data_IF_577750800498
#
_entry.id   IF_577750800498
#
_cell.length_a   1.000
_cell.length_b   1.000
_cell.length_c   1.000
_cell.angle_alpha   90.00
_cell.angle_beta   90.00
_cell.angle_gamma   90.00
#
_symmetry.space_group_name_H-M   'P 1'
#
loop_
_entity.id
_entity.type
_entity.pdbx_description
1 polymer ?
#
# COMPACT_ATOMS: atom_id res chain seq x y z
N UNK A 1 17.42 -12.73 7.55
CA UNK A 1 16.22 -13.05 8.37
C UNK A 1 16.29 -12.72 9.47
N UNK A 2 15.16 -11.68 10.10
CA UNK A 2 15.02 -10.97 11.31
C UNK A 2 14.59 -12.69 12.07
N UNK A 3 14.56 -13.13 12.65
CA UNK A 3 13.66 -14.17 13.53
C UNK A 3 12.89 -13.87 14.37
N UNK A 4 13.05 -12.55 15.37
CA UNK A 4 12.72 -12.25 16.40
C UNK A 4 11.56 -11.58 15.99
N UNK A 5 11.30 -10.36 14.93
CA UNK A 5 10.58 -9.51 14.18
C UNK A 5 9.40 -11.03 13.92
N UNK A 6 9.78 -11.99 12.82
CA UNK A 6 8.72 -12.88 12.65
C UNK A 6 8.10 -13.92 13.72
N UNK A 7 8.75 -13.52 14.62
CA UNK A 7 8.07 -14.61 15.81
C UNK A 7 7.43 -13.56 16.15
N UNK A 8 7.66 -12.56 16.75
CA UNK A 8 6.88 -11.38 17.62
C UNK A 8 5.78 -11.73 16.63
N UNK A 9 5.85 -10.90 15.10
CA UNK A 9 4.59 -10.57 14.26
C UNK A 9 3.54 -11.95 14.27
N UNK A 10 4.13 -13.06 14.29
CA UNK A 10 3.11 -14.60 14.46
C UNK A 10 2.41 -14.42 15.27
N UNK A 11 3.33 -13.86 17.20
CA UNK A 11 2.30 -14.20 18.33
C UNK A 11 1.47 -13.29 18.35
N UNK A 12 1.85 -11.93 17.84
CA UNK A 12 0.24 -10.55 17.75
C UNK A 12 -0.57 -11.19 17.22
N UNK A 13 -0.19 -11.78 15.47
CA UNK A 13 -1.54 -12.49 14.71
C UNK A 13 -2.48 -13.14 15.54
N UNK A 14 -1.35 -14.34 16.51
CA UNK A 14 -2.64 -15.49 17.02
C UNK A 14 -3.23 -15.15 18.30
N UNK A 15 -3.14 -13.71 18.75
CA UNK A 15 -3.42 -13.65 19.93
C UNK A 15 -5.26 -13.16 19.96
N UNK A 16 -5.38 -13.69 20.63
CA UNK A 16 -7.58 -13.56 20.36
C UNK A 16 -7.79 -11.80 20.27
N UNK A 17 -6.98 -11.15 21.02
CA UNK A 17 -7.19 -9.63 21.54
C UNK A 17 -7.19 -8.98 19.90
N UNK A 18 -6.01 -8.99 19.31
CA UNK A 18 -5.44 -8.42 17.88
C UNK A 18 -6.89 -8.70 16.64
N UNK A 19 -7.37 -10.56 16.85
CA UNK A 19 -8.27 -10.66 16.18
C UNK A 19 -9.84 -10.21 16.09
N UNK A 20 -10.13 -9.86 17.67
CA UNK A 20 -11.18 -9.24 17.71
C UNK A 20 -10.69 -7.78 17.22
N UNK A 21 -10.16 -6.49 17.61
CA UNK A 21 -9.61 -5.44 16.98
C UNK A 21 -9.64 -5.74 15.32
N UNK A 22 -9.06 -6.73 14.90
CA UNK A 22 -9.35 -6.65 13.59
C UNK A 22 -10.68 -6.59 12.89
N UNK A 23 -11.10 -7.52 13.73
CA UNK A 23 -12.58 -7.77 13.48
C UNK A 23 -13.47 -6.29 13.60
N UNK A 24 -13.28 -6.12 14.91
CA UNK A 24 -14.01 -4.64 14.91
C UNK A 24 -13.67 -3.49 13.85
N UNK A 25 -12.81 -3.22 13.45
CA UNK A 25 -12.00 -2.17 12.68
C UNK A 25 -12.28 -2.88 11.12
N UNK A 26 -12.66 -4.15 10.61
CA UNK A 26 -12.98 -4.14 9.41
C UNK A 26 -14.81 -4.16 9.11
N UNK A 27 -15.28 -4.58 10.30
CA UNK A 27 -16.97 -4.23 10.81
C UNK A 27 -17.02 -2.42 10.71
N UNK A 28 -16.83 -2.02 11.63
CA UNK A 28 -16.96 -0.45 11.50
C UNK A 28 -16.57 0.28 10.21
N UNK A 29 -15.89 -0.47 9.40
CA UNK A 29 -15.28 0.32 7.90
C UNK A 29 -16.17 0.07 6.91
N UNK A 30 -16.28 -1.00 7.21
CA UNK A 30 -17.60 -1.32 5.89
C UNK A 30 -19.24 -0.73 6.59
N UNK A 31 -19.47 -0.81 7.28
CA UNK A 31 -20.74 0.01 7.82
C UNK A 31 -20.67 1.84 7.94
N UNK A 32 -19.43 1.94 7.83
CA UNK A 32 -19.48 4.26 7.36
C UNK A 32 -19.04 3.93 6.15
N UNK A 33 -18.66 3.16 5.57
CA UNK A 33 -19.05 3.19 3.82
C UNK A 33 -20.47 2.94 3.28
N UNK A 34 -21.00 2.26 3.84
CA UNK A 34 -22.95 1.80 3.70
C UNK A 34 -23.54 2.56 4.37
N UNK A 35 -23.56 3.65 4.97
CA UNK A 35 -24.37 3.92 6.29
C UNK A 35 -23.98 5.56 6.21
N UNK A 36 -24.75 5.99 5.23
CA UNK A 36 -24.67 8.00 5.24
C UNK A 36 -25.93 8.39 5.86
N UNK A 37 -26.75 7.86 6.60
CA UNK A 37 -27.63 8.15 7.19
C UNK A 37 -28.47 7.44 8.17
N UNK A 38 -27.74 6.57 8.99
CA UNK A 38 -28.66 5.55 10.09
C UNK A 38 -27.51 5.06 10.66
N UNK A 39 -27.52 5.42 11.50
CA UNK A 39 -26.06 4.89 13.15
C UNK A 39 -25.83 6.20 14.36
N UNK A 40 -26.39 7.48 13.87
CA UNK A 40 -25.31 8.48 15.31
C UNK A 40 -26.22 7.90 16.92
N UNK A 41 -27.12 7.35 17.32
CA UNK A 41 -27.34 7.19 18.43
C UNK A 41 -26.32 6.31 19.68
N UNK A 42 -25.21 5.68 18.78
CA UNK A 42 -24.29 4.84 19.55
C UNK A 42 -22.74 5.58 19.85
N UNK A 43 -22.67 6.80 19.27
CA UNK A 43 -21.70 7.23 19.25
C UNK A 43 -20.24 7.89 20.30
N UNK A 44 -21.45 8.28 21.35
CA UNK A 44 -20.81 9.00 22.59
C UNK A 44 -19.59 7.82 23.54
N UNK A 45 -19.99 6.56 23.09
CA UNK A 45 -19.38 5.45 24.58
C UNK A 45 -18.54 4.67 23.87
N UNK A 46 -18.38 4.52 22.64
CA UNK A 46 -17.80 3.82 21.57
C UNK A 46 -16.25 4.75 21.12
N UNK A 47 -16.12 6.01 21.35
CA UNK A 47 -15.24 6.84 21.03
C UNK A 47 -13.60 6.87 21.66
N UNK A 48 -13.77 6.52 23.40
CA UNK A 48 -12.61 6.48 23.98
C UNK A 48 -11.89 5.22 23.55
N UNK A 49 -12.76 3.95 23.26
CA UNK A 49 -12.20 2.71 23.78
C UNK A 49 -11.58 2.05 22.12
N UNK A 50 -12.21 3.28 21.21
CA UNK A 50 -11.99 2.85 20.19
C UNK A 50 -10.49 3.59 19.62
N UNK A 51 -9.90 4.12 19.78
CA UNK A 51 -9.06 4.94 19.75
C UNK A 51 -7.80 3.91 20.37
N UNK A 52 -7.65 3.01 21.76
CA UNK A 52 -6.82 2.28 22.12
C UNK A 52 -7.01 1.44 20.94
N UNK A 53 -8.21 0.87 20.84
CA UNK A 53 -8.05 -0.52 19.66
C UNK A 53 -7.24 -0.21 18.35
N UNK A 54 -7.55 1.80 17.81
CA UNK A 54 -6.89 1.99 16.88
C UNK A 54 -5.67 1.94 16.68
N UNK A 55 -4.86 2.60 17.86
CA UNK A 55 -3.55 2.65 17.94
C UNK A 55 -2.78 1.54 18.09
N UNK A 56 -3.19 0.29 18.79
CA UNK A 56 -3.05 -0.86 18.98
C UNK A 56 -2.80 -1.35 17.34
N UNK A 57 -3.47 -1.30 16.58
CA UNK A 57 -3.57 -2.32 15.43
C UNK A 57 -2.95 -1.29 14.39
N UNK A 58 -2.28 -0.28 14.38
CA UNK A 58 -1.45 1.15 13.83
C UNK A 58 -0.01 0.70 14.33
N UNK A 59 -0.25 0.65 14.94
CA UNK A 59 1.38 -0.19 15.52
C UNK A 59 1.98 -1.39 15.27
N UNK A 60 0.69 -2.27 15.39
CA UNK A 60 1.42 -3.89 15.18
C UNK A 60 1.37 -3.69 13.38
N UNK A 61 0.78 -2.79 12.99
CA UNK A 61 0.78 -2.63 10.92
C UNK A 61 2.09 -2.34 10.86
N UNK A 62 2.29 -1.26 11.50
CA UNK A 62 3.95 -0.71 11.39
C UNK A 62 5.43 -1.83 11.63
N UNK A 63 4.74 -2.79 12.84
CA UNK A 63 5.78 -4.22 12.85
C UNK A 63 5.49 -4.93 11.27
N UNK A 64 4.42 -5.20 10.84
CA UNK A 64 4.46 -6.03 9.94
C UNK A 64 4.52 -5.63 8.79
N UNK A 65 4.94 -4.36 8.67
CA UNK A 65 5.25 -3.44 7.46
C UNK A 65 7.13 -3.75 7.28
N UNK A 66 7.57 -4.57 8.33
CA UNK A 66 9.21 -4.72 8.55
C UNK A 66 8.95 -6.33 8.13
N UNK A 67 7.82 -7.39 8.05
CA UNK A 67 8.31 -8.38 7.75
C UNK A 67 8.76 -8.67 6.37
N UNK A 68 8.94 -9.57 5.52
CA UNK A 68 9.52 -10.10 4.61
C UNK A 68 8.05 -10.60 4.10
N UNK A 69 7.29 -11.16 4.73
CA UNK A 69 6.16 -12.14 4.02
C UNK A 69 5.19 -10.91 3.53
N UNK A 70 4.87 -10.98 2.37
CA UNK A 70 3.26 -9.96 1.39
C UNK A 70 2.18 -10.31 2.27
N UNK A 71 1.73 -11.61 2.99
CA UNK A 71 0.45 -11.34 3.75
C UNK A 71 0.57 -10.91 4.59
N UNK A 72 1.65 -10.16 5.46
CA UNK A 72 1.77 -9.26 6.83
C UNK A 72 2.02 -8.12 5.93
N UNK A 73 2.71 -7.38 5.09
CA UNK A 73 2.47 -6.23 4.38
C UNK A 73 0.93 -5.94 4.21
N UNK A 74 0.09 -6.68 3.04
CA UNK A 74 -0.46 -6.35 2.69
C UNK A 74 -2.06 -6.57 4.12
N UNK A 75 -1.74 -6.86 4.93
CA UNK A 75 -2.62 -6.60 6.51
C UNK A 75 -2.37 -5.71 7.13
N UNK A 76 -1.15 -4.96 6.98
CA UNK A 76 -0.54 -3.73 7.23
C UNK A 76 -1.05 -2.91 6.34
N UNK A 77 -0.98 -2.86 4.90
CA UNK A 77 -1.98 -1.73 3.98
C UNK A 77 -2.91 -1.77 4.31
N UNK A 78 -3.76 -2.72 4.19
CA UNK A 78 -5.70 -3.31 4.82
C UNK A 78 -6.02 -2.24 5.86
N UNK A 79 -5.04 -2.52 7.36
CA UNK A 79 -5.43 -1.73 8.89
C UNK A 79 -5.33 -0.20 8.36
N UNK A 80 -4.27 0.23 7.63
CA UNK A 80 -3.96 1.44 7.44
C UNK A 80 -5.07 2.27 6.56
N UNK A 81 -5.51 1.37 5.35
CA UNK A 81 -7.41 1.83 4.87
C UNK A 81 -8.02 2.23 5.46
N UNK A 82 -8.27 1.01 6.17
CA UNK A 82 -9.70 0.66 7.06
C UNK A 82 -9.65 1.23 8.14
N UNK A 83 -8.49 1.92 8.96
CA UNK A 83 -8.35 3.30 9.84
C UNK A 83 -8.42 4.29 9.39
N UNK A 84 -7.57 4.97 8.30
CA UNK A 84 -8.05 6.06 7.76
C UNK A 84 -9.37 6.48 7.74
N UNK A 85 -9.88 5.77 7.04
CA UNK A 85 -11.63 5.86 7.00
C UNK A 85 -12.34 6.12 7.45
N UNK A 86 -11.76 5.35 9.03
CA UNK A 86 -13.14 5.35 10.31
C UNK A 86 -12.44 5.96 11.00
N UNK A 87 -11.18 6.43 11.40
CA UNK A 87 -10.76 7.34 12.54
C UNK A 87 -11.17 9.37 12.26
N UNK A 88 -11.37 10.06 12.92
CA UNK A 88 -11.64 11.48 13.06
C UNK A 88 -10.25 11.87 13.56
N UNK A 89 -9.24 11.08 14.36
CA UNK A 89 -8.30 11.43 14.57
C UNK A 89 -7.39 11.94 13.16
N UNK A 90 -6.76 13.21 13.26
CA UNK A 90 -5.38 13.27 12.31
C UNK A 90 -4.15 12.82 12.54
N UNK A 91 -3.95 12.55 13.96
CA UNK A 91 -2.76 11.73 13.78
C UNK A 91 -2.81 10.55 13.58
N UNK A 92 -3.87 9.91 13.88
CA UNK A 92 -3.92 8.11 13.22
C UNK A 92 -4.23 8.46 11.59
N UNK A 93 -4.55 9.28 11.34
CA UNK A 93 -4.67 10.10 9.26
C UNK A 93 -3.64 9.88 8.80
N UNK A 94 -2.39 10.43 9.57
CA UNK A 94 -1.42 10.78 9.81
C UNK A 94 -0.79 9.49 9.30
N UNK A 95 -0.30 8.36 10.54
CA UNK A 95 0.25 7.31 10.86
C UNK A 95 -0.21 6.36 9.66
N UNK A 96 -1.38 6.25 9.09
CA UNK A 96 -2.43 5.68 7.96
C UNK A 96 -0.96 5.96 6.77
N UNK A 97 -1.03 7.11 6.57
CA UNK A 97 -0.13 7.97 5.30
C UNK A 97 1.14 6.81 5.35
N UNK A 98 1.69 7.68 6.46
CA UNK A 98 3.30 7.49 6.28
C UNK A 98 3.38 5.52 6.85
N UNK A 99 2.25 4.92 6.87
CA UNK A 99 2.70 3.66 6.87
C UNK A 99 2.58 2.62 5.37
N UNK A 100 1.43 4.03 4.80
CA UNK A 100 1.42 3.46 3.25
C UNK A 100 3.15 3.43 2.83
N UNK A 101 3.53 4.76 2.88
CA UNK A 101 4.83 5.31 2.30
C UNK A 101 5.83 4.57 2.65
N UNK A 102 5.88 3.76 4.01
CA UNK A 102 6.94 3.01 4.47
C UNK A 102 7.24 1.65 3.78
N UNK A 103 5.61 1.34 3.60
CA UNK A 103 5.48 -0.06 2.73
C UNK A 103 5.19 -0.06 1.04
N UNK A 104 5.69 1.20 0.74
CA UNK A 104 6.51 1.61 -1.12
C UNK A 104 5.37 2.02 -1.52
N UNK A 105 4.03 2.03 -0.38
CA UNK A 105 2.50 1.98 -1.24
C UNK A 105 2.35 4.20 -1.68
N UNK A 106 3.11 4.26 -2.27
CA UNK A 106 3.35 5.72 -2.77
C UNK A 106 1.64 6.34 -3.30
N UNK A 107 1.32 5.61 -4.29
CA UNK A 107 0.11 6.45 -4.83
C UNK A 107 -1.29 5.98 -3.93
N UNK A 108 -1.00 5.15 -2.90
CA UNK A 108 -2.19 5.01 -2.02
C UNK A 108 -1.82 6.49 -0.62
N UNK A 109 -0.29 6.28 -0.24
CA UNK A 109 -0.38 7.49 0.77
C UNK A 109 -0.53 8.83 0.16
N UNK A 110 -0.80 9.27 -1.29
CA UNK A 110 -0.74 10.82 -1.86
C UNK A 110 -2.17 10.29 -2.05
N UNK A 111 -3.17 9.55 -2.18
CA UNK A 111 -4.74 9.34 -2.32
C UNK A 111 -5.24 9.59 -1.02
N UNK A 112 -4.28 9.06 0.20
CA UNK A 112 -4.96 9.67 1.26
C UNK A 112 -4.52 11.04 2.19
N UNK A 113 -3.21 11.50 1.50
CA UNK A 113 -3.48 12.98 1.52
C UNK A 113 -3.60 14.15 0.98
N UNK A 114 -4.14 13.76 -0.13
CA UNK A 114 -5.07 14.14 -1.24
C UNK A 114 -7.04 14.51 -0.36
N UNK A 115 -7.24 13.31 0.59
CA UNK A 115 -8.56 12.81 0.92
C UNK A 115 -8.64 14.23 2.05
N UNK A 116 -7.41 13.68 3.25
CA UNK A 116 -7.21 14.12 4.56
C UNK A 116 -7.04 15.50 4.63
N UNK A 117 -6.62 15.85 3.65
CA UNK A 117 -5.84 17.45 3.15
C UNK A 117 -4.86 17.25 3.87
N UNK A 118 -4.30 18.78 4.36
CA UNK A 118 -2.39 18.74 5.08
C UNK A 118 -2.54 18.49 6.26
N UNK A 119 -1.96 17.11 6.73
CA UNK A 119 -1.46 17.05 7.78
C UNK A 119 -0.08 17.26 7.60
N UNK A 120 0.51 17.80 8.70
CA UNK A 120 1.99 18.39 8.54
C UNK A 120 3.25 17.14 9.34
N UNK A 121 3.99 16.60 8.50
CA UNK A 121 4.66 15.22 8.54
C UNK A 121 6.12 15.82 9.65
N UNK A 122 5.98 14.78 10.22
CA UNK A 122 7.59 14.97 11.00
C UNK A 122 8.56 14.93 10.29
N UNK A 123 9.78 15.55 10.90
CA UNK A 123 11.17 15.76 9.81
C UNK A 123 11.56 14.31 9.43
N UNK A 124 11.79 13.39 10.72
CA UNK A 124 11.84 12.23 10.59
C UNK A 124 10.85 11.24 9.36
N UNK A 125 9.55 11.48 9.25
CA UNK A 125 9.33 11.10 8.26
C UNK A 125 9.32 11.70 7.09
N UNK A 126 9.49 12.83 6.75
CA UNK A 126 9.35 13.57 5.26
C UNK A 126 11.07 13.05 4.95
N UNK A 127 12.48 12.92 5.89
CA UNK A 127 13.26 12.30 5.38
C UNK A 127 13.61 11.14 4.84
N UNK A 128 12.70 9.83 5.74
CA UNK A 128 12.73 8.68 5.16
C UNK A 128 11.70 8.56 4.55
N UNK A 129 10.54 9.41 4.01
CA UNK A 129 9.63 9.75 2.23
C UNK A 129 10.75 9.93 1.43
N UNK A 130 11.38 11.27 1.94
CA UNK A 130 12.11 11.98 0.27
C UNK A 130 13.57 10.51 0.01
N UNK A 131 13.94 9.54 1.21
CA UNK A 131 15.05 8.68 0.94
C UNK A 131 14.00 7.60 -0.01
N UNK A 132 13.22 7.13 0.60
CA UNK A 132 12.73 5.79 0.16
C UNK A 132 12.00 6.47 -1.61
N UNK A 133 11.25 7.06 -2.06
CA UNK A 133 11.35 8.12 -2.45
C UNK A 133 12.03 8.65 -3.97
N UNK A 134 13.39 8.71 -3.76
CA UNK A 134 14.63 8.92 -4.01
C UNK A 134 15.13 7.24 -4.98
N UNK A 135 15.02 6.64 -3.43
CA UNK A 135 15.96 5.29 -4.15
C UNK A 135 14.97 4.65 -5.37
N UNK A 136 13.55 4.49 -5.33
CA UNK A 136 12.59 3.91 -6.27
C UNK A 136 12.15 4.57 -7.24
N UNK A 137 13.00 6.05 -7.31
CA UNK A 137 12.61 6.79 -8.48
C UNK A 137 13.37 6.08 -9.87
N UNK A 138 12.74 6.22 -11.21
CA UNK A 138 13.37 5.78 -12.05
C UNK A 138 12.81 6.35 -13.36
N UNK A 139 13.32 6.64 -14.67
CA UNK A 139 13.78 7.49 -15.44
C UNK A 139 12.80 6.71 -16.83
N UNK A 140 11.48 6.57 -16.81
CA UNK A 140 10.95 5.97 -18.38
C UNK A 140 10.60 7.17 -19.65
N UNK A 141 11.46 6.69 -20.27
CA UNK A 141 11.70 7.83 -21.75
C UNK A 141 11.81 9.30 -21.00
N UNK A 142 10.84 9.82 -21.02
CA UNK A 142 10.88 11.64 -20.27
C UNK A 142 10.46 11.99 -19.24
N UNK A 143 9.66 11.20 -18.63
CA UNK A 143 9.11 11.12 -16.88
C UNK A 143 9.51 10.60 -15.87
N UNK A 144 10.09 11.19 -14.31
CA UNK A 144 10.60 10.25 -13.54
C UNK A 144 9.40 10.15 -12.91
N UNK A 145 9.40 8.43 -12.60
CA UNK A 145 7.80 8.17 -12.21
C UNK A 145 8.80 7.21 -11.18
N UNK A 146 7.95 7.39 -9.50
CA UNK A 146 8.15 6.82 -8.00
C UNK A 146 6.97 5.28 -8.42
N UNK A 147 8.30 4.35 -7.97
CA UNK A 147 7.62 3.48 -7.85
C UNK A 147 7.90 2.54 -6.54
N UNK A 148 6.95 1.69 -6.46
CA UNK A 148 7.09 0.88 -5.16
C UNK A 148 8.30 -0.11 -5.01
N UNK A 149 8.70 -0.02 -3.75
CA UNK A 149 9.58 -1.10 -3.55
C UNK A 149 9.36 -2.44 -4.34
N UNK A 150 8.57 -2.83 -4.52
CA UNK A 150 8.21 -4.41 -5.39
C UNK A 150 8.56 -3.49 -6.86
N UNK A 151 8.00 -3.13 -7.14
CA UNK A 151 7.95 -2.64 -8.70
C UNK A 151 9.32 -1.86 -8.97
N UNK A 152 10.46 -1.56 -7.92
CA UNK A 152 11.59 -1.17 -8.41
C UNK A 152 12.31 -2.50 -8.70
N UNK A 153 12.04 -3.46 -7.67
CA UNK A 153 12.79 -4.89 -7.52
C UNK A 153 12.38 -5.49 -9.01
N UNK A 154 11.14 -5.74 -9.49
CA UNK A 154 10.69 -6.21 -11.14
C UNK A 154 11.06 -5.13 -11.68
N UNK A 155 11.19 -3.88 -12.02
CA UNK A 155 11.85 -2.59 -13.03
C UNK A 155 13.38 -3.48 -13.53
N UNK A 156 14.01 -3.45 -11.80
CA UNK A 156 15.34 -4.09 -12.07
C UNK A 156 15.64 -5.26 -12.83
N UNK A 157 15.00 -6.31 -12.09
CA UNK A 157 15.15 -8.07 -12.38
C UNK A 157 14.63 -7.93 -13.64
N UNK A 158 13.72 -7.06 -14.33
CA UNK A 158 13.30 -7.39 -16.19
C UNK A 158 14.09 -6.60 -16.82
N UNK A 159 15.65 -6.03 -16.41
CA UNK A 159 16.59 -5.20 -17.39
C UNK A 159 17.58 -6.53 -17.88
N UNK A 160 17.50 -7.89 -16.82
CA UNK A 160 18.16 -9.16 -17.41
C UNK A 160 17.68 -9.54 -18.64
N UNK A 161 17.89 -9.70 -19.62
CA UNK A 161 17.47 -10.36 -21.05
C UNK A 161 17.35 -12.18 -20.45
N UNK A 162 16.98 -12.15 -19.22
CA UNK A 162 16.52 -13.66 -19.12
C UNK A 162 14.89 -13.83 -18.91
N UNK A 163 14.49 -15.06 -19.00
CA UNK A 163 12.51 -14.66 -18.74
C UNK A 163 12.71 -15.17 -17.67
N UNK A 164 11.96 -14.04 -17.01
CA UNK A 164 11.20 -14.43 -15.54
C UNK A 164 9.83 -14.48 -15.02
N UNK A 165 9.49 -15.21 -14.13
CA UNK A 165 8.25 -15.20 -13.52
C UNK A 165 7.95 -14.22 -12.25
N UNK A 166 7.08 -13.37 -12.77
CA UNK A 166 7.06 -12.17 -11.38
C UNK A 166 5.60 -12.89 -11.15
N UNK A 167 6.12 -13.10 -9.93
CA UNK A 167 4.58 -13.20 -8.59
C UNK A 167 4.73 -12.04 -7.94
N UNK A 168 3.34 -11.60 -7.76
CA UNK A 168 2.99 -9.94 -6.98
C UNK A 168 1.40 -10.11 -6.46
N UNK A 169 1.14 -9.38 -5.04
CA UNK A 169 -0.20 -9.08 -4.83
C UNK A 169 -1.41 -8.61 -6.28
N UNK A 170 -2.33 -8.33 -6.63
CA UNK A 170 -2.91 -7.81 -7.71
C UNK A 170 -3.15 -6.37 -7.37
N UNK A 171 -2.80 -6.17 -6.36
CA UNK A 171 -2.45 -4.70 -6.00
C UNK A 171 -1.49 -4.14 -6.46
N UNK A 172 -0.37 -4.79 -6.40
CA UNK A 172 1.33 -4.42 -6.49
C UNK A 172 1.55 -3.45 -7.87
N UNK A 173 0.51 -2.88 -8.87
CA UNK A 173 0.99 -2.79 -10.18
C UNK A 173 1.57 -3.02 -11.55
N UNK A 174 1.65 -4.40 -11.22
CA UNK A 174 2.55 -5.65 -11.74
C UNK A 174 2.04 -4.81 -13.58
N UNK A 175 0.47 -4.71 -13.70
CA UNK A 175 0.61 -4.79 -15.50
C UNK A 175 0.44 -3.37 -15.98
N UNK A 176 0.38 -2.07 -14.76
CA UNK A 176 1.36 -0.77 -15.24
C UNK A 176 3.01 -1.01 -15.46
N UNK A 177 3.69 -1.81 -14.53
CA UNK A 177 4.71 -1.49 -14.47
C UNK A 177 5.32 -2.50 -15.76
N UNK A 178 4.75 -3.83 -16.07
CA UNK A 178 5.15 -4.26 -17.23
C UNK A 178 4.44 -3.69 -18.69
N UNK A 179 3.76 -2.56 -18.62
CA UNK A 179 3.49 -1.70 -19.87
C UNK A 179 4.01 -0.72 -20.05
N UNK A 180 5.06 -0.15 -19.13
CA UNK A 180 5.71 1.52 -18.72
C UNK A 180 6.99 0.50 -19.00
N UNK A 181 7.37 -0.46 -18.67
CA UNK A 181 8.48 -1.07 -19.16
C UNK A 181 8.87 -1.25 -21.41
N UNK A 182 8.28 -2.28 -21.36
CA UNK A 182 7.88 -2.37 -22.68
C UNK A 182 7.79 -1.08 -23.79
N UNK A 183 6.91 0.02 -23.14
CA UNK A 183 6.94 1.29 -23.70
C UNK A 183 8.31 1.96 -23.71
N UNK A 184 9.07 2.23 -22.38
CA UNK A 184 10.28 2.24 -22.64
C UNK A 184 11.54 2.03 -23.68
N UNK A 185 11.16 0.05 -23.72
CA UNK A 185 12.29 -0.29 -24.56
C UNK A 185 11.70 -0.08 -25.91
N UNK A 186 10.26 0.41 -26.30
CA UNK A 186 9.61 0.65 -27.76
C UNK A 186 10.75 1.87 -27.75
N UNK A 187 10.69 2.85 -26.89
CA UNK A 187 11.34 4.49 -26.84
C UNK A 187 12.53 4.47 -27.43
N UNK A 188 13.38 3.54 -26.55
CA UNK A 188 14.73 3.90 -26.59
C UNK A 188 15.75 2.75 -27.67
N UNK A 189 14.16 2.41 -28.60
CA UNK A 189 15.36 1.54 -29.91
C UNK A 189 15.42 0.29 -29.47
N UNK A 190 15.90 -0.16 -28.14
CA UNK A 190 15.92 -1.61 -27.70
C UNK A 190 14.97 -2.68 -27.98
N UNK A 191 13.87 -2.61 -28.27
CA UNK A 191 12.96 -3.32 -28.89
C UNK A 191 11.72 -2.70 -29.92
N UNK A 192 11.81 -3.43 -31.19
CA UNK A 192 10.78 -2.96 -32.37
C UNK A 192 9.24 -3.00 -31.90
N UNK A 193 9.18 -4.64 -31.29
CA UNK A 193 7.74 -5.29 -31.01
C UNK A 193 7.44 -6.18 -30.04
N UNK A 194 6.45 -5.71 -29.23
CA UNK A 194 6.19 -6.34 -27.96
C UNK A 194 4.94 -7.34 -28.36
N UNK A 195 4.59 -8.49 -27.64
CA UNK A 195 3.42 -8.72 -27.90
C UNK A 195 2.85 -8.87 -25.72
N UNK A 196 1.94 -8.78 -25.71
CA UNK A 196 1.04 -8.88 -24.08
C UNK A 196 -0.21 -9.25 -24.37
N UNK A 197 -0.03 -10.52 -23.26
CA UNK A 197 -0.82 -11.31 -23.61
C UNK A 197 -1.61 -11.30 -22.20
N UNK A 198 -3.04 -10.76 -22.09
CA UNK A 198 -4.02 -10.91 -20.86
C UNK A 198 -5.28 -12.07 -20.98
N UNK A 199 -5.39 -12.30 -19.85
CA UNK A 199 -6.47 -13.60 -19.09
C UNK A 199 -7.71 -13.10 -19.66
N UNK A 200 -7.88 -11.34 -20.08
CA UNK A 200 -9.23 -11.44 -19.80
C UNK A 200 -9.43 -9.75 -20.76
N UNK A 201 -10.50 -9.83 -21.78
CA UNK A 201 -11.09 -8.77 -22.63
C UNK A 201 -10.84 -7.45 -21.46
N UNK A 202 -11.40 -7.14 -20.83
CA UNK A 202 -11.42 -6.28 -19.85
C UNK A 202 -10.39 -6.15 -19.52
N UNK A 203 -9.21 -6.49 -19.72
CA UNK A 203 -7.52 -6.11 -18.51
C UNK A 203 -6.83 -5.55 -20.01
N UNK A 204 -7.34 -6.22 -21.57
CA UNK A 204 -6.80 -5.59 -22.60
C UNK A 204 -7.28 -4.19 -22.63
N UNK A 205 -8.43 -4.04 -22.81
CA UNK A 205 -8.96 -2.74 -23.04
C UNK A 205 -8.74 -1.38 -22.11
N UNK A 206 -8.28 -1.68 -20.61
CA UNK A 206 -7.85 -1.00 -19.67
C UNK A 206 -6.72 -0.96 -20.47
N UNK A 207 -5.95 -1.63 -20.67
CA UNK A 207 -4.60 -1.62 -21.01
C UNK A 207 -4.40 -0.14 -22.11
N UNK A 208 -4.97 -0.91 -23.31
CA UNK A 208 -4.59 -0.42 -24.61
C UNK A 208 -5.35 1.39 -24.31
N UNK A 209 -6.26 1.17 -23.24
CA UNK A 209 -6.85 2.96 -23.01
C UNK A 209 -5.23 3.83 -22.49
N UNK A 210 -4.12 3.25 -21.56
CA UNK A 210 -3.74 3.86 -20.96
C UNK A 210 -2.45 3.69 -22.05
N UNK A 211 -2.30 2.81 -22.91
CA UNK A 211 -0.77 3.21 -24.01
C UNK A 211 -1.63 4.73 -24.82
#
# INVERSE_FOLDING_TARGET
MNTLANEVINQIKSRLEFKNDLGFLFAHSFLQKHTQTSFSALQGKIESDSVVIYKRLIESAYLFSQSESDEDKNLAQSIAYHLNIITSDNYLKQLSENLLRALGNFPGASYLQEKNGFIPETFYAYLKRSFIENENKVKIANKEIILTNFQKKVWESLHSNVPQAISAPTSAGKSFLVVEMLANRIISGELNSAIYIAPTRALVNEITQKF
#
